data_IF_999867943824
#
_entry.id   IF_999867943824
#
_cell.length_a   1.000
_cell.length_b   1.000
_cell.length_c   1.000
_cell.angle_alpha   90.00
_cell.angle_beta   90.00
_cell.angle_gamma   90.00
#
_symmetry.space_group_name_H-M   'P 1'
#
loop_
_entity.id
_entity.type
_entity.pdbx_description
1 polymer ?
#
# COMPACT_ATOMS: atom_id res chain seq x y z
N UNK A 1 17.24 -6.63 -14.03
CA UNK A 1 16.30 -5.80 -13.30
C UNK A 1 14.83 -5.90 -13.01
N UNK A 2 14.79 -6.44 -12.17
CA UNK A 2 13.75 -7.33 -11.67
C UNK A 2 12.19 -7.39 -12.18
N UNK A 3 11.91 -8.22 -12.86
CA UNK A 3 10.60 -8.23 -13.60
C UNK A 3 9.76 -8.29 -12.45
N UNK A 4 10.06 -8.73 -10.77
CA UNK A 4 9.30 -8.85 -9.72
C UNK A 4 8.87 -7.76 -9.23
N UNK A 5 9.56 -6.03 -9.72
CA UNK A 5 9.30 -5.22 -8.81
C UNK A 5 7.93 -4.48 -9.88
N UNK A 6 8.01 -4.54 -11.25
CA UNK A 6 7.31 -4.45 -11.95
C UNK A 6 5.67 -5.09 -11.97
N UNK A 7 5.50 -6.20 -11.78
CA UNK A 7 4.35 -6.98 -11.29
C UNK A 7 3.64 -6.14 -9.92
N UNK A 8 4.46 -6.16 -8.77
CA UNK A 8 4.29 -5.46 -7.68
C UNK A 8 3.26 -3.73 -7.94
N UNK A 9 3.80 -3.31 -8.83
CA UNK A 9 3.38 -1.53 -8.77
C UNK A 9 2.19 -2.16 -9.30
N UNK A 10 1.93 -2.96 -10.90
CA UNK A 10 0.68 -2.65 -11.12
C UNK A 10 -0.73 -3.77 -10.79
N UNK A 11 -0.12 -4.10 -9.41
CA UNK A 11 -1.06 -5.48 -8.97
C UNK A 11 -1.71 -3.75 -7.40
N UNK A 12 -1.00 -3.15 -7.42
CA UNK A 12 -1.75 -1.82 -6.46
C UNK A 12 -1.90 -0.56 -7.02
N UNK A 13 -2.28 -0.58 -8.53
CA UNK A 13 -2.29 0.85 -9.19
C UNK A 13 -3.53 1.71 -8.68
N UNK A 14 -4.36 0.89 -7.96
CA UNK A 14 -5.86 1.58 -7.32
C UNK A 14 -5.06 2.28 -5.94
N UNK A 15 -4.56 1.75 -5.15
CA UNK A 15 -3.85 2.71 -4.37
C UNK A 15 -2.69 3.74 -4.85
N UNK A 16 -2.31 3.89 -5.72
CA UNK A 16 -1.30 5.00 -6.60
C UNK A 16 -2.03 6.12 -7.53
N UNK A 17 -3.50 5.73 -7.45
CA UNK A 17 -4.44 6.53 -8.22
C UNK A 17 -4.90 6.85 -6.70
N UNK A 18 -5.74 6.75 -5.57
CA UNK A 18 -5.73 6.95 -4.13
C UNK A 18 -5.05 7.88 -3.54
N UNK A 19 -3.76 7.76 -4.06
CA UNK A 19 -2.83 8.75 -3.57
C UNK A 19 -2.77 9.76 -3.87
N UNK A 20 -2.30 9.68 -5.28
CA UNK A 20 -2.57 10.74 -6.18
C UNK A 20 -3.71 11.40 -5.88
N UNK A 21 -4.79 11.60 -5.79
CA UNK A 21 -6.62 12.36 -5.86
C UNK A 21 -5.84 12.57 -4.45
N UNK A 22 -5.62 12.08 -2.89
CA UNK A 22 -4.88 12.78 -1.65
C UNK A 22 -4.05 13.69 -1.55
N UNK A 23 -3.15 13.41 -1.99
CA UNK A 23 -1.83 14.34 -2.73
C UNK A 23 -2.86 15.77 -3.12
N UNK A 24 -3.36 15.83 -4.60
CA UNK A 24 -3.52 16.86 -5.10
C UNK A 24 -5.41 17.41 -4.41
N UNK A 25 -5.92 16.60 -4.10
CA UNK A 25 -7.12 17.52 -2.76
C UNK A 25 -6.43 18.01 -1.90
N UNK A 26 -5.47 17.70 -1.11
CA UNK A 26 -5.13 18.16 0.31
C UNK A 26 -4.39 19.34 -0.08
N UNK A 27 -3.55 19.76 -1.46
CA UNK A 27 -2.70 20.49 -1.78
C UNK A 27 -3.92 21.79 -2.14
N UNK A 28 -4.91 21.51 -3.17
CA UNK A 28 -5.88 22.08 -3.39
C UNK A 28 -6.74 22.84 -1.95
N UNK A 29 -6.48 21.93 -1.40
CA UNK A 29 -7.53 22.64 0.57
C UNK A 29 -6.42 23.97 0.86
N UNK A 30 -5.17 23.55 0.88
CA UNK A 30 -4.23 24.38 1.42
C UNK A 30 -4.68 25.36 1.14
N UNK A 31 -4.44 25.35 0.01
CA UNK A 31 -4.65 26.78 -1.20
C UNK A 31 -5.42 27.61 -0.85
N UNK A 32 -7.06 26.99 -0.65
CA UNK A 32 -7.91 27.50 -0.67
C UNK A 32 -7.84 28.45 0.79
N UNK A 33 -7.36 27.54 1.71
CA UNK A 33 -7.93 28.24 3.34
C UNK A 33 -6.42 29.36 3.41
N UNK A 34 -5.93 30.15 2.36
CA UNK A 34 -5.21 31.31 2.45
C UNK A 34 -5.81 31.95 1.69
N UNK A 35 -7.10 31.93 1.13
CA UNK A 35 -7.81 33.15 0.83
C UNK A 35 -7.36 34.18 -0.20
N UNK A 36 -6.75 33.56 -1.21
CA UNK A 36 -6.60 34.33 -2.75
C UNK A 36 -6.99 34.14 -3.00
N UNK A 37 -7.16 35.45 -4.47
CA UNK A 37 -7.96 35.26 -5.96
C UNK A 37 -7.98 34.28 -6.59
N UNK A 38 -9.75 33.97 -7.09
CA UNK A 38 -9.38 32.29 -7.63
C UNK A 38 -8.68 31.95 -8.95
N UNK A 39 -8.00 33.32 -9.66
CA UNK A 39 -7.66 33.22 -11.02
C UNK A 39 -6.15 33.13 -10.33
N UNK A 40 -5.56 33.96 -9.34
CA UNK A 40 -4.40 33.62 -9.37
C UNK A 40 -3.90 32.11 -8.18
N UNK A 41 -4.88 31.88 -8.22
CA UNK A 41 -5.26 30.74 -7.61
C UNK A 41 -4.74 28.91 -8.67
N UNK A 42 -5.43 29.24 -9.29
CA UNK A 42 -5.48 28.09 -10.37
C UNK A 42 -3.92 28.18 -11.50
N UNK A 43 -3.53 28.94 -11.70
CA UNK A 43 -2.23 29.44 -12.28
C UNK A 43 -1.30 28.89 -11.61
N UNK A 44 -0.93 29.07 -10.25
CA UNK A 44 -0.31 28.46 -9.15
C UNK A 44 -0.37 27.20 -9.11
N UNK A 45 -1.50 27.07 -9.12
CA UNK A 45 -2.16 25.66 -7.90
C UNK A 45 -1.30 24.53 -9.39
N UNK A 46 -2.41 24.82 -10.88
CA UNK A 46 -1.60 23.77 -11.86
C UNK A 46 -0.18 23.63 -11.57
N UNK A 47 0.95 24.68 -11.54
CA UNK A 47 2.08 24.67 -11.46
C UNK A 47 2.56 23.66 -10.71
N UNK A 48 2.25 23.67 -9.30
CA UNK A 48 2.71 23.58 -8.09
C UNK A 48 1.94 21.68 -8.04
N UNK A 49 0.91 21.48 -8.47
CA UNK A 49 0.33 20.35 -8.88
C UNK A 49 0.84 19.25 -10.07
N UNK A 50 1.68 20.21 -10.48
CA UNK A 50 2.18 19.28 -11.56
C UNK A 50 3.64 19.19 -11.16
N UNK A 51 3.94 19.74 -9.91
CA UNK A 51 5.63 19.23 -9.36
C UNK A 51 5.62 18.40 -8.62
N UNK A 52 3.92 18.34 -7.92
CA UNK A 52 4.09 17.53 -7.00
C UNK A 52 3.59 15.90 -7.32
N UNK A 53 2.80 15.73 -9.05
CA UNK A 53 3.07 14.96 -9.13
C UNK A 53 4.36 14.31 -9.78
N UNK A 54 4.76 14.96 -10.13
CA UNK A 54 6.24 14.17 -10.55
C UNK A 54 7.45 13.81 -8.95
N UNK A 55 7.58 15.04 -7.95
CA UNK A 55 7.64 14.09 -6.75
C UNK A 55 7.25 13.39 -6.19
N UNK A 56 6.22 13.38 -6.57
CA UNK A 56 5.04 12.06 -5.62
C UNK A 56 5.33 10.60 -6.50
N UNK A 57 5.34 10.15 -7.86
CA UNK A 57 5.62 9.62 -8.94
C UNK A 57 7.33 8.85 -8.67
N UNK A 58 8.16 10.05 -8.51
CA UNK A 58 9.29 9.99 -7.76
C UNK A 58 9.73 9.13 -6.55
N UNK A 59 8.96 9.23 -6.01
CA UNK A 59 9.22 8.58 -4.34
C UNK A 59 8.85 7.40 -4.95
N UNK A 60 7.29 7.33 -4.82
CA UNK A 60 6.64 5.74 -5.49
C UNK A 60 7.60 4.87 -5.84
N UNK A 61 8.71 5.37 -7.31
CA UNK A 61 9.20 4.51 -7.94
C UNK A 61 10.57 4.31 -7.46
N UNK A 62 11.13 5.21 -6.51
CA UNK A 62 12.31 5.03 -5.99
C UNK A 62 11.84 3.85 -4.41
N UNK A 63 10.85 4.17 -4.13
CA UNK A 63 10.62 3.77 -2.53
C UNK A 63 9.95 2.80 -2.56
N UNK A 64 9.42 1.63 -3.27
CA UNK A 64 9.11 0.60 -3.00
C UNK A 64 7.48 0.34 -1.75
N UNK A 65 6.57 1.41 -2.05
CA UNK A 65 5.88 1.76 -0.91
C UNK A 65 4.46 1.39 -0.65
N UNK A 66 4.16 0.63 -1.76
CA UNK A 66 2.90 -0.41 -1.70
C UNK A 66 3.62 -1.81 -1.54
N UNK A 67 4.46 -2.40 -1.30
CA UNK A 67 5.40 -3.40 -1.00
C UNK A 67 4.32 -3.79 0.48
N UNK A 68 3.39 -5.47 -0.17
CA UNK A 68 2.78 -5.85 1.38
C UNK A 68 1.72 -4.35 2.15
N UNK A 69 1.12 -3.61 1.38
CA UNK A 69 0.35 -2.72 1.29
C UNK A 69 -0.92 -3.28 2.58
N UNK A 70 -1.66 -4.81 1.51
CA UNK A 70 -2.99 -5.07 2.21
C UNK A 70 -2.52 -6.17 3.86
N UNK A 71 -1.20 -6.24 4.25
CA UNK A 71 -0.81 -6.71 5.16
C UNK A 71 -0.43 -6.25 6.49
N UNK A 72 -0.07 -4.90 5.97
CA UNK A 72 0.57 -3.83 7.17
C UNK A 72 -0.73 -4.03 7.67
N UNK A 73 -0.15 -4.11 9.61
CA UNK A 73 -1.17 -3.21 10.59
C UNK A 73 -0.79 -1.86 10.63
N UNK A 74 -1.56 -1.32 11.37
CA UNK A 74 -2.21 0.22 11.63
C UNK A 74 -0.77 0.84 11.72
N UNK A 75 0.28 0.28 12.67
CA UNK A 75 0.87 0.76 12.70
C UNK A 75 2.09 0.85 11.89
N UNK A 76 2.35 -0.18 10.92
CA UNK A 76 3.06 0.18 9.67
C UNK A 76 2.86 0.58 8.89
N UNK A 77 0.97 0.90 8.93
CA UNK A 77 0.64 1.84 7.67
C UNK A 77 0.87 2.99 7.90
N UNK A 78 0.71 3.56 9.36
CA UNK A 78 1.41 5.14 9.55
C UNK A 78 2.35 5.41 9.19
N UNK A 79 3.43 4.49 9.94
CA UNK A 79 4.84 4.80 9.57
C UNK A 79 5.38 5.06 8.12
N UNK A 80 4.00 4.18 7.01
CA UNK A 80 5.35 3.84 5.81
C UNK A 80 3.92 5.56 5.09
N UNK A 81 3.07 5.52 6.10
CA UNK A 81 2.44 7.11 5.30
C UNK A 81 3.27 8.23 5.63
N UNK A 82 3.44 8.59 6.97
CA UNK A 82 4.37 9.52 7.70
C UNK A 82 6.10 9.64 6.32
N UNK A 83 6.17 8.69 6.15
CA UNK A 83 7.66 8.71 5.31
C UNK A 83 7.43 9.26 4.34
N UNK A 84 6.21 9.07 3.21
CA UNK A 84 5.75 9.19 2.08
C UNK A 84 5.62 10.52 2.00
N UNK A 85 4.55 11.19 3.27
CA UNK A 85 4.42 12.67 3.29
C UNK A 85 5.24 13.32 3.60
N UNK A 86 6.46 12.77 4.45
CA UNK A 86 7.59 13.57 5.03
C UNK A 86 8.53 13.89 4.02
N UNK A 87 9.06 13.00 2.95
CA UNK A 87 9.36 12.87 1.53
C UNK A 87 8.85 13.84 0.81
N UNK A 88 7.58 13.71 0.38
CA UNK A 88 6.88 15.04 -0.64
C UNK A 88 6.73 16.28 0.10
N UNK A 89 7.28 16.45 1.54
CA UNK A 89 7.51 17.43 2.03
C UNK A 89 9.19 18.33 1.80
N UNK A 90 10.11 17.45 2.57
CA UNK A 90 11.20 17.43 1.64
C UNK A 90 11.28 17.76 0.27
N UNK A 91 10.55 16.93 -0.73
CA UNK A 91 11.19 17.07 -1.93
C UNK A 91 10.73 18.74 -2.50
N UNK A 92 9.08 19.34 -1.66
CA UNK A 92 8.77 20.27 -2.41
C UNK A 92 9.41 21.59 -1.78
N UNK A 93 10.35 21.07 -0.67
CA UNK A 93 10.88 22.06 0.14
C UNK A 93 12.25 22.70 -0.59
N UNK A 94 12.97 21.20 -0.92
CA UNK A 94 13.74 21.53 -2.03
C UNK A 94 13.66 22.21 -2.87
N UNK A 95 12.78 21.65 -3.65
CA UNK A 95 12.39 22.31 -5.21
C UNK A 95 12.14 23.53 -4.66
N UNK A 96 11.34 24.35 -4.36
CA UNK A 96 11.19 26.06 -3.72
C UNK A 96 12.17 26.95 -3.23
N UNK A 97 13.56 25.86 -2.88
CA UNK A 97 14.44 26.32 -2.20
C UNK A 97 15.47 26.54 -3.59
N UNK A 98 15.70 25.82 -4.56
CA UNK A 98 16.39 25.86 -5.77
C UNK A 98 15.59 26.28 -6.41
N UNK A 99 14.60 26.57 -6.89
CA UNK A 99 13.63 27.63 -7.69
C UNK A 99 13.50 28.84 -7.64
N UNK A 100 14.02 29.51 -5.94
CA UNK A 100 13.92 30.37 -5.31
C UNK A 100 12.77 30.99 -5.42
N UNK A 101 11.31 30.33 -5.66
CA UNK A 101 9.94 30.31 -5.58
C UNK A 101 9.21 30.52 -3.97
N UNK A 102 10.33 30.36 -3.04
CA UNK A 102 9.97 30.37 -1.49
C UNK A 102 9.23 31.81 -1.45
N UNK A 103 9.33 32.71 -1.92
CA UNK A 103 8.39 33.92 -2.01
C UNK A 103 6.85 34.03 -2.49
N UNK A 104 6.88 33.19 -3.31
CA UNK A 104 5.57 32.99 -4.38
C UNK A 104 4.44 32.17 -3.61
N UNK A 105 5.12 31.01 -2.86
CA UNK A 105 4.55 29.92 -2.65
C UNK A 105 4.74 29.77 -0.56
N UNK A 106 3.89 30.51 0.20
CA UNK A 106 3.97 30.99 1.55
C UNK A 106 4.14 29.37 2.44
N UNK A 107 5.11 29.40 2.78
CA UNK A 107 5.64 28.45 4.33
C UNK A 107 4.57 27.93 5.24
N UNK A 108 3.07 28.75 4.88
CA UNK A 108 2.01 28.53 5.77
C UNK A 108 1.42 27.53 4.66
N UNK A 109 1.12 27.18 3.72
CA UNK A 109 0.53 26.73 2.65
C UNK A 109 1.14 25.06 2.34
N UNK A 110 2.52 25.22 2.42
CA UNK A 110 3.37 23.76 3.04
C UNK A 110 2.79 22.91 3.94
N UNK A 111 3.33 23.27 5.17
CA UNK A 111 3.15 23.02 6.40
C UNK A 111 1.59 23.13 6.75
N UNK A 112 0.08 23.92 6.07
CA UNK A 112 -1.58 23.16 5.92
C UNK A 112 -1.35 22.08 5.33
N UNK A 113 -0.64 22.05 4.01
CA UNK A 113 -0.44 21.05 3.39
C UNK A 113 -0.27 19.96 3.52
N UNK A 114 0.99 19.39 4.47
CA UNK A 114 1.50 18.34 5.39
C UNK A 114 0.19 17.80 6.64
N UNK A 115 0.24 18.83 7.28
CA UNK A 115 -1.11 18.70 8.16
C UNK A 115 -2.51 18.08 7.93
N UNK A 116 -2.73 18.67 6.30
CA UNK A 116 -4.15 18.20 6.15
C UNK A 116 -3.85 16.92 5.09
N UNK A 117 -2.72 16.62 4.52
CA UNK A 117 -2.66 15.14 3.57
C UNK A 117 -2.39 14.49 4.76
N UNK A 118 -1.54 14.29 5.47
CA UNK A 118 -1.52 13.44 6.25
C UNK A 118 -2.39 11.89 7.26
N UNK A 119 -3.72 12.69 7.70
CA UNK A 119 -4.78 12.16 8.12
C UNK A 119 -5.75 11.58 6.59
N UNK A 120 -5.82 12.67 6.30
CA UNK A 120 -6.63 12.17 4.55
C UNK A 120 -5.80 10.88 3.99
N UNK A 121 -5.03 10.81 3.74
CA UNK A 121 -4.17 9.58 3.32
C UNK A 121 -4.19 8.28 3.91
N UNK A 122 -3.90 8.88 5.42
CA UNK A 122 -4.10 7.68 6.08
C UNK A 122 -5.94 7.29 6.47
N UNK A 123 -6.39 7.90 6.54
CA UNK A 123 -8.04 7.69 6.93
C UNK A 123 -8.11 6.79 5.26
N UNK A 124 -7.70 7.49 4.22
CA UNK A 124 -8.10 6.92 2.81
C UNK A 124 -7.79 5.47 2.63
N UNK A 125 -6.73 5.14 3.07
CA UNK A 125 -5.54 3.93 2.93
C UNK A 125 -6.15 2.79 3.64
N UNK A 126 -7.30 3.30 5.04
CA UNK A 126 -7.93 2.21 5.78
C UNK A 126 -8.77 2.25 5.09
N UNK A 127 -9.92 3.08 4.87
CA UNK A 127 -10.95 2.91 4.34
C UNK A 127 -10.81 2.05 2.79
N UNK A 128 -10.08 2.35 2.34
CA UNK A 128 -9.50 1.53 0.70
C UNK A 128 -9.40 0.07 1.16
N UNK A 129 -8.91 -0.50 2.22
CA UNK A 129 -7.99 -1.49 2.39
C UNK A 129 -9.57 -2.26 2.74
N UNK A 130 -10.56 -1.54 3.71
CA UNK A 130 -11.58 -2.28 4.09
C UNK A 130 -12.59 -2.58 3.30
N UNK A 131 -12.45 -1.66 2.02
CA UNK A 131 -13.50 -2.00 1.14
C UNK A 131 -12.79 -2.86 -0.40
N UNK A 132 -11.22 -3.07 -0.23
CA UNK A 132 -11.13 -3.84 -0.79
C UNK A 132 -11.16 -5.59 -0.06
N UNK A 133 -11.43 -5.25 1.32
CA UNK A 133 -11.04 -6.62 2.09
C UNK A 133 -13.02 -7.22 2.02
N UNK A 134 -13.68 -6.05 2.00
CA UNK A 134 -15.62 -6.79 1.80
C UNK A 134 -15.33 -7.39 0.88
N UNK A 135 -14.94 -6.09 -0.35
CA UNK A 135 -15.65 -6.80 -2.36
C UNK A 135 -14.75 -7.29 -2.40
N UNK A 136 -13.64 -7.39 -2.70
CA UNK A 136 -12.48 -8.59 -3.28
C UNK A 136 -11.77 -9.16 -2.41
N UNK A 137 -12.62 -9.77 -1.26
CA UNK A 137 -11.91 -10.76 -0.40
C UNK A 137 -11.79 -12.43 -0.88
N UNK A 138 -12.36 -12.51 -1.97
CA UNK A 138 -11.93 -14.02 -2.61
C UNK A 138 -11.64 -13.45 -3.44
N UNK A 139 -10.85 -12.76 -4.14
CA UNK A 139 -8.89 -12.15 -4.67
C UNK A 139 -7.96 -11.82 -3.93
N UNK A 140 -8.40 -11.78 -2.45
CA UNK A 140 -7.13 -11.79 -1.61
C UNK A 140 -5.99 -12.77 -2.17
N UNK A 141 -5.24 -12.30 -2.37
CA UNK A 141 -3.81 -13.02 -3.00
C UNK A 141 -3.94 -14.86 -2.03
N UNK A 142 -3.81 -15.96 -2.85
CA UNK A 142 -4.09 -17.37 -2.24
C UNK A 142 -2.40 -17.16 -1.49
N UNK A 143 -3.09 -17.34 -0.32
CA UNK A 143 -1.97 -17.75 1.24
C UNK A 143 -1.66 -19.13 0.92
N UNK A 144 0.07 -20.15 0.81
CA UNK A 144 -0.18 -20.84 1.34
C UNK A 144 0.42 -21.49 2.90
N UNK A 145 0.51 -22.35 3.49
CA UNK A 145 0.78 -22.53 4.67
C UNK A 145 1.57 -23.94 4.56
N UNK A 146 2.76 -23.67 4.38
CA UNK A 146 3.79 -24.96 4.45
C UNK A 146 4.53 -25.74 5.75
N UNK A 147 3.77 -26.36 6.28
CA UNK A 147 4.11 -26.94 7.55
C UNK A 147 4.10 -28.74 7.44
N UNK A 148 4.49 -28.67 8.70
CA UNK A 148 4.51 -30.25 9.38
C UNK A 148 2.87 -30.52 9.52
N UNK A 149 2.52 -31.92 9.58
CA UNK A 149 1.51 -32.67 10.00
C UNK A 149 1.20 -32.49 11.09
N UNK A 150 1.91 -32.72 12.11
CA UNK A 150 1.80 -32.63 13.48
C UNK A 150 1.83 -31.01 13.45
N UNK A 151 1.70 -30.10 13.62
CA UNK A 151 1.91 -28.53 13.63
C UNK A 151 0.98 -27.85 12.78
N UNK A 152 0.11 -28.71 12.16
CA UNK A 152 -1.21 -27.73 11.44
C UNK A 152 -1.75 -27.18 12.09
N UNK A 153 -2.81 -27.67 13.10
CA UNK A 153 -3.28 -27.26 13.93
C UNK A 153 -3.24 -25.95 14.72
N UNK A 154 -2.07 -26.01 15.53
CA UNK A 154 -1.20 -25.09 16.75
C UNK A 154 -1.10 -23.96 15.75
N UNK A 155 -0.59 -23.96 14.70
CA UNK A 155 -0.51 -23.14 13.55
C UNK A 155 -1.46 -21.98 12.75
N UNK A 156 -2.19 -22.77 12.31
CA UNK A 156 -3.41 -22.77 12.24
C UNK A 156 -4.26 -22.23 13.05
N UNK A 157 -4.41 -22.00 14.27
CA UNK A 157 -4.41 -21.20 15.55
C UNK A 157 -3.92 -19.91 15.68
N UNK A 158 -2.35 -19.77 15.27
CA UNK A 158 -2.05 -19.04 16.01
C UNK A 158 -1.83 -18.14 14.24
N UNK A 159 -2.24 -18.45 12.94
CA UNK A 159 -2.48 -17.79 11.77
C UNK A 159 -3.69 -16.88 11.85
N UNK A 160 -4.42 -17.35 12.87
CA UNK A 160 -6.42 -17.04 12.99
C UNK A 160 -6.46 -15.85 13.84
N UNK A 161 -5.26 -16.08 14.97
CA UNK A 161 -5.63 -15.79 16.04
C UNK A 161 -4.31 -13.99 15.23
N UNK A 162 -3.61 -14.48 14.68
CA UNK A 162 -2.93 -13.20 14.83
C UNK A 162 -2.97 -12.41 12.74
N UNK A 163 -3.64 -13.35 11.95
CA UNK A 163 -4.18 -12.46 11.19
C UNK A 163 -5.42 -11.56 11.31
N UNK A 164 -5.60 -10.71 11.91
CA UNK A 164 -6.79 -9.50 12.08
C UNK A 164 -6.57 -8.66 10.88
N UNK A 165 -5.55 -9.31 9.77
CA UNK A 165 -5.95 -8.55 8.69
C UNK A 165 -5.53 -9.65 7.21
N UNK A 166 -6.29 -10.21 7.35
CA UNK A 166 -6.67 -11.00 5.73
C UNK A 166 -6.03 -11.71 5.06
N UNK A 167 -5.12 -12.52 5.83
CA UNK A 167 -4.57 -13.43 4.80
C UNK A 167 -4.97 -14.67 4.96
N UNK A 168 -6.16 -14.79 4.40
CA UNK A 168 -6.91 -16.25 4.08
C UNK A 168 -5.64 -17.15 4.04
N UNK A 169 -5.43 -18.21 4.48
CA UNK A 169 -5.11 -19.68 3.80
C UNK A 169 -6.00 -20.58 3.44
N UNK A 170 -5.42 -20.21 1.92
CA UNK A 170 -6.79 -21.15 1.00
C UNK A 170 -5.91 -22.53 1.29
N UNK A 171 -4.53 -22.82 1.35
CA UNK A 171 -4.70 -24.19 0.85
C UNK A 171 -3.06 -24.34 2.10
N UNK A 172 -3.07 -25.64 2.35
CA UNK A 172 -1.82 -26.06 3.41
C UNK A 172 -0.80 -27.25 2.55
N UNK A 173 0.07 -26.47 2.55
CA UNK A 173 1.01 -27.86 1.63
C UNK A 173 2.22 -28.35 2.86
N UNK A 174 2.23 -30.14 2.89
CA UNK A 174 3.09 -30.59 3.83
C UNK A 174 3.97 -31.02 3.43
N UNK A 175 4.61 -31.29 4.43
CA UNK A 175 6.47 -31.69 4.35
C UNK A 175 6.21 -33.23 3.57
N UNK A 176 5.65 -33.94 3.89
CA UNK A 176 5.38 -35.38 3.05
C UNK A 176 3.60 -35.40 3.00
N UNK A 177 3.74 -36.35 2.20
CA UNK A 177 2.39 -36.76 1.96
C UNK A 177 1.48 -37.57 2.58
N UNK A 178 0.28 -36.32 3.09
CA UNK A 178 -0.37 -36.96 4.14
C UNK A 178 -1.93 -37.76 3.63
N UNK A 179 -2.07 -38.03 4.54
CA UNK A 179 -3.53 -38.87 3.92
C UNK A 179 -4.84 -37.98 4.54
N UNK A 180 -4.43 -36.74 5.40
CA UNK A 180 -6.16 -35.71 5.17
C UNK A 180 -6.02 -34.90 3.92
N UNK A 181 -6.92 -34.70 3.26
CA UNK A 181 -7.63 -33.61 2.52
C UNK A 181 -8.14 -32.87 3.06
N UNK A 182 -8.52 -32.20 4.21
CA UNK A 182 -9.03 -31.04 4.62
C UNK A 182 -8.72 -31.18 6.41
N UNK A 183 -8.00 -29.87 6.78
CA UNK A 183 -8.08 -29.24 7.72
C UNK A 183 -8.62 -28.21 8.54
N UNK A 184 -9.08 -28.29 9.28
CA UNK A 184 -10.44 -27.05 9.54
C UNK A 184 -10.84 -26.45 8.54
N UNK A 185 -11.45 -26.94 7.85
CA UNK A 185 -12.18 -26.48 6.21
C UNK A 185 -11.36 -26.21 5.71
N UNK A 186 -10.29 -26.05 5.87
CA UNK A 186 -8.88 -25.48 4.59
C UNK A 186 -8.28 -27.05 4.26
N UNK A 187 -8.19 -26.89 3.06
CA UNK A 187 -7.62 -27.72 1.90
C UNK A 187 -6.24 -27.82 2.39
N UNK A 188 -5.68 -29.90 1.93
CA UNK A 188 -4.52 -29.56 2.10
C UNK A 188 -3.98 -29.86 -0.16
N UNK A 189 -3.41 -29.16 -0.09
CA UNK A 189 -3.18 -28.94 -1.71
C UNK A 189 -2.16 -29.65 -2.24
N UNK A 190 -1.17 -30.17 -1.60
CA UNK A 190 0.02 -30.99 -1.90
C UNK A 190 1.19 -31.29 -0.60
N UNK A 191 2.15 -31.21 -1.05
CA UNK A 191 3.31 -31.51 -0.29
C UNK A 191 4.72 -31.30 -1.05
N UNK A 192 5.89 -31.19 -0.53
CA UNK A 192 7.21 -30.85 -0.85
C UNK A 192 7.21 -30.63 -2.60
N UNK A 193 6.95 -31.87 -2.74
CA UNK A 193 7.59 -31.95 -4.47
C UNK A 193 6.63 -31.40 -5.25
N UNK A 194 5.17 -31.31 -4.91
CA UNK A 194 3.76 -30.31 -5.91
C UNK A 194 4.02 -29.31 -5.34
N UNK A 195 4.77 -28.31 -4.06
CA UNK A 195 4.69 -27.12 -4.11
C UNK A 195 5.53 -25.99 -5.07
N UNK A 196 6.24 -26.44 -6.13
CA UNK A 196 6.79 -25.61 -7.12
C UNK A 196 5.61 -25.61 -8.41
N UNK A 197 5.12 -26.69 -8.68
CA UNK A 197 4.16 -26.97 -10.35
C UNK A 197 2.75 -26.52 -9.50
N UNK A 198 2.37 -26.37 -8.20
CA UNK A 198 1.48 -25.76 -7.30
C UNK A 198 1.42 -24.12 -7.77
N UNK A 199 2.39 -23.50 -7.16
CA UNK A 199 2.62 -22.34 -6.75
C UNK A 199 2.93 -21.96 -8.58
N UNK A 200 3.70 -22.28 -9.56
CA UNK A 200 3.34 -21.94 -10.92
C UNK A 200 2.63 -21.73 -11.79
N UNK A 201 1.33 -22.51 -11.33
CA UNK A 201 0.08 -23.05 -12.23
C UNK A 201 -1.00 -22.17 -11.50
N UNK A 202 -1.24 -22.28 -10.11
CA UNK A 202 -1.95 -21.06 -9.50
C UNK A 202 -1.99 -19.95 -8.52
N UNK A 203 -0.50 -19.17 -9.45
CA UNK A 203 -0.18 -17.72 -9.04
C UNK A 203 -0.46 -17.31 -7.59
N UNK A 204 0.21 -18.23 -7.03
CA UNK A 204 -0.17 -17.81 -5.39
C UNK A 204 1.03 -16.64 -5.14
N UNK A 205 0.30 -16.13 -3.96
CA UNK A 205 0.94 -14.69 -3.67
C UNK A 205 2.37 -14.87 -2.65
N UNK A 206 2.12 -16.23 -1.15
CA UNK A 206 2.74 -16.41 -0.70
C UNK A 206 2.97 -17.45 0.24
N UNK A 207 4.00 -18.05 0.38
CA UNK A 207 4.11 -19.34 1.15
C UNK A 207 4.35 -19.13 2.55
N UNK A 208 4.42 -19.47 3.20
CA UNK A 208 4.48 -19.16 5.23
C UNK A 208 5.27 -20.86 5.31
#
# INVERSE_FOLDING_TARGET
>A
MNQKKKYSLLKHIDFLILDLLCVQLSFFIACMARKNTFIDLIDRYLYMAGVLLVAFLFIVMFWNVYSGILRRDFRDEFKSTFAMVAGLFVALTVYCFATKTSEDYSRVVLFTFVIILLPIMYVAHLAWKEYVRRHLGKNAGETLLYIREEDIERKLEQFTNKSKYGAIVTGIITYEKSNRTVVNGIPIVGWTDTLKDYVNTHGVDCVY
#
